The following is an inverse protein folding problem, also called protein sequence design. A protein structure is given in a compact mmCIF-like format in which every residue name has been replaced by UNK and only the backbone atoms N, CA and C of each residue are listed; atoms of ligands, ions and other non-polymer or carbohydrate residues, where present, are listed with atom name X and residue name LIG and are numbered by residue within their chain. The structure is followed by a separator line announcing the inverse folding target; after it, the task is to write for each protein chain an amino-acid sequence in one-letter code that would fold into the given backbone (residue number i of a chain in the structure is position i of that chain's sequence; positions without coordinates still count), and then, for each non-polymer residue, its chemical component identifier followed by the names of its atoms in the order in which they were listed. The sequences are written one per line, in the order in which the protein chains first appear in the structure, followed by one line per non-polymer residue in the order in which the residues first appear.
data_IF_975997135687
#
_entry.id   IF_975997135687
#
_cell.length_a   1.000
_cell.length_b   1.000
_cell.length_c   1.000
_cell.angle_alpha   90.00
_cell.angle_beta   90.00
_cell.angle_gamma   90.00
#
_symmetry.space_group_name_H-M   'P 1'
#
loop_
_entity.id
_entity.type
_entity.pdbx_description
1 polymer ?
#
# COMPACT_ATOMS: atom_id res chain seq x y z
N UNK A 1 16.60 21.42 11.81
CA UNK A 1 15.26 21.26 11.22
C UNK A 1 15.02 19.86 11.34
N UNK A 2 14.07 19.57 12.71
CA UNK A 2 13.45 18.35 12.89
C UNK A 2 12.32 17.99 12.15
N UNK A 3 12.65 17.30 11.12
CA UNK A 3 11.47 16.76 10.68
C UNK A 3 11.07 15.46 10.86
N UNK A 4 10.61 15.55 12.56
CA UNK A 4 10.14 14.31 12.60
C UNK A 4 8.58 14.53 12.16
N UNK A 5 8.24 13.33 10.98
CA UNK A 5 7.22 13.07 10.24
C UNK A 5 6.32 12.98 11.67
N UNK A 6 5.50 13.38 12.33
CA UNK A 6 4.88 12.77 13.20
C UNK A 6 3.66 11.82 13.11
N UNK A 7 3.29 10.94 13.88
CA UNK A 7 2.94 9.48 12.92
C UNK A 7 1.90 10.07 12.56
N UNK A 8 0.87 9.07 12.09
CA UNK A 8 -0.63 10.08 10.79
C UNK A 8 -1.51 10.36 12.22
N UNK A 9 -2.23 11.35 12.28
CA UNK A 9 -3.01 11.44 13.52
C UNK A 9 -4.46 10.12 13.25
N UNK A 10 -4.42 10.05 13.66
CA UNK A 10 -6.08 9.22 14.10
C UNK A 10 -6.96 9.62 13.15
N UNK A 11 -7.56 8.72 12.09
CA UNK A 11 -8.55 8.94 11.36
C UNK A 11 -9.73 8.04 11.56
N UNK A 12 -10.69 7.67 11.44
CA UNK A 12 -11.84 6.91 11.55
C UNK A 12 -11.58 5.80 10.79
N UNK A 13 -10.84 5.55 9.98
CA UNK A 13 -9.89 4.12 8.59
C UNK A 13 -9.34 3.43 9.48
N UNK A 14 -8.02 4.21 10.44
CA UNK A 14 -6.97 3.89 11.23
C UNK A 14 -7.32 2.91 12.36
N UNK A 15 -8.88 4.14 13.26
CA UNK A 15 -9.15 3.70 14.20
C UNK A 15 -10.12 2.19 14.26
N UNK A 16 -10.35 2.14 12.80
CA UNK A 16 -11.58 1.11 12.61
C UNK A 16 -10.94 -0.33 12.49
N UNK A 17 -9.20 -0.42 12.17
CA UNK A 17 -8.31 -1.10 12.34
C UNK A 17 -7.86 -1.64 13.51
N UNK A 18 -7.55 -0.45 14.10
CA UNK A 18 -6.79 -1.03 15.54
C UNK A 18 -7.57 -1.56 16.31
N UNK A 19 -9.03 -1.59 16.05
CA UNK A 19 -9.38 -2.00 17.29
C UNK A 19 -10.09 -3.58 16.97
N UNK A 20 -9.84 -4.03 15.91
CA UNK A 20 -10.00 -5.44 15.71
C UNK A 20 -8.48 -6.55 16.55
N UNK A 21 -8.98 -7.54 16.15
CA UNK A 21 -8.40 -8.59 17.24
C UNK A 21 -6.77 -8.32 16.58
N UNK A 22 -5.93 -8.68 17.25
CA UNK A 22 -4.27 -8.87 16.46
C UNK A 22 -4.07 -10.20 15.55
N UNK A 23 -4.54 -11.41 15.86
CA UNK A 23 -4.80 -12.76 15.05
C UNK A 23 -5.17 -11.59 13.44
N UNK A 24 -6.87 -11.11 13.49
CA UNK A 24 -7.23 -10.70 12.02
C UNK A 24 -6.31 -9.40 11.68
N UNK A 25 -5.38 -8.62 12.23
CA UNK A 25 -4.69 -7.53 11.86
C UNK A 25 -3.90 -8.04 11.30
N UNK A 26 -2.78 -9.92 11.77
CA UNK A 26 -1.72 -9.87 10.97
C UNK A 26 -1.83 -10.54 9.95
N UNK A 27 -3.60 -11.24 9.90
CA UNK A 27 -4.15 -11.86 8.43
C UNK A 27 -4.57 -10.93 7.18
N UNK A 28 -4.93 -9.92 7.90
CA UNK A 28 -5.11 -8.80 6.65
C UNK A 28 -4.13 -7.99 6.33
N UNK A 29 -2.58 -7.69 7.28
CA UNK A 29 -1.57 -7.40 6.68
C UNK A 29 -0.87 -8.41 5.78
N UNK A 30 -0.91 -9.49 5.89
CA UNK A 30 -0.24 -10.54 5.19
C UNK A 30 -1.12 -10.88 3.58
N UNK A 31 -2.84 -10.70 4.04
CA UNK A 31 -3.46 -10.97 2.96
C UNK A 31 -3.29 -9.78 1.65
N UNK A 32 -3.26 -8.71 2.12
CA UNK A 32 -3.60 -6.96 1.71
C UNK A 32 -2.24 -7.23 1.01
N UNK A 33 -1.04 -7.57 1.41
CA UNK A 33 0.28 -7.96 0.85
C UNK A 33 0.43 -8.26 -0.33
N UNK A 34 -0.20 -9.78 -0.31
CA UNK A 34 -0.44 -10.71 -1.54
C UNK A 34 -1.67 -10.28 -2.48
N UNK A 35 -2.66 -9.91 -1.92
CA UNK A 35 -3.73 -9.43 -3.08
C UNK A 35 -3.13 -8.44 -3.80
N UNK A 36 -3.26 -7.10 -3.07
CA UNK A 36 -3.17 -5.89 -3.68
C UNK A 36 -2.20 -6.56 -4.54
N UNK A 37 -0.82 -6.63 -4.45
CA UNK A 37 0.32 -6.69 -5.23
C UNK A 37 -0.40 -7.39 -6.49
N UNK A 38 -0.61 -8.53 -6.41
CA UNK A 38 -1.37 -9.23 -7.79
C UNK A 38 -2.51 -8.25 -8.55
N UNK A 39 -3.33 -7.53 -7.38
CA UNK A 39 -4.66 -7.08 -8.24
C UNK A 39 -3.78 -5.63 -8.56
N UNK A 40 -3.01 -5.00 -8.59
CA UNK A 40 -2.44 -3.88 -8.84
C UNK A 40 -1.57 -3.45 -9.35
N UNK A 41 -0.50 -4.63 -9.18
CA UNK A 41 0.80 -4.66 -10.01
C UNK A 41 0.92 -5.89 -11.07
N UNK A 42 0.46 -6.92 -10.50
CA UNK A 42 0.20 -8.04 -11.28
C UNK A 42 -0.07 -8.32 -12.38
N UNK A 43 -1.54 -7.89 -12.15
CA UNK A 43 -2.47 -7.90 -13.76
C UNK A 43 -2.96 -6.94 -14.34
N UNK A 44 -3.14 -5.30 -13.73
CA UNK A 44 -3.29 -4.31 -14.46
C UNK A 44 -2.01 -3.53 -15.27
N UNK A 45 -1.27 -3.60 -15.20
CA UNK A 45 0.22 -3.14 -15.62
C UNK A 45 0.17 -4.33 -16.90
N UNK A 46 0.55 -5.54 -16.64
CA UNK A 46 1.07 -6.29 -17.96
C UNK A 46 -0.57 -6.17 -18.90
N UNK A 47 -1.43 -6.32 -18.69
CA UNK A 47 -2.99 -6.71 -19.38
C UNK A 47 -2.90 -5.26 -19.76
N UNK A 48 -2.55 -3.80 -19.24
CA UNK A 48 -2.75 -2.42 -20.62
C UNK A 48 -1.55 -2.53 -21.09
N UNK A 49 -0.45 -3.11 -20.84
CA UNK A 49 0.61 -2.98 -21.53
C UNK A 49 0.47 -3.67 -22.86
N UNK A 50 0.27 -4.55 -22.54
CA UNK A 50 -0.42 -5.91 -24.07
C UNK A 50 -1.45 -5.43 -25.05
N UNK A 51 -2.31 -4.45 -24.10
CA UNK A 51 -3.87 -3.98 -25.19
C UNK A 51 -3.22 -2.38 -25.71
N UNK A 52 -1.96 -1.32 -24.61
CA UNK A 52 -1.86 -0.52 -25.57
C UNK A 52 -0.31 -0.27 -25.92
N UNK A 53 0.21 -1.23 -25.73
CA UNK A 53 1.49 -1.08 -26.31
C UNK A 53 2.37 -0.08 -24.92
N UNK A 54 2.57 0.50 -24.20
CA UNK A 54 2.75 1.20 -23.30
C UNK A 54 2.25 1.00 -21.63
N UNK A 55 3.58 0.54 -21.23
CA UNK A 55 3.40 0.15 -19.74
C UNK A 55 3.46 1.35 -18.82
N UNK A 56 3.40 2.73 -19.38
CA UNK A 56 2.90 3.71 -18.21
C UNK A 56 1.27 3.73 -18.38
N UNK A 57 0.51 3.42 -19.09
CA UNK A 57 -0.93 3.61 -18.98
C UNK A 57 -1.05 2.29 -18.23
N UNK A 58 -0.69 1.45 -18.06
CA UNK A 58 -1.07 0.96 -16.98
C UNK A 58 -0.55 1.01 -15.46
N UNK A 59 0.43 1.64 -15.58
CA UNK A 59 1.19 1.98 -14.37
C UNK A 59 0.29 3.07 -13.52
N UNK A 60 -0.17 3.98 -14.43
CA UNK A 60 -0.83 4.91 -14.22
C UNK A 60 -2.45 4.83 -13.71
N UNK A 61 -2.76 3.60 -14.57
CA UNK A 61 -4.03 3.34 -14.30
C UNK A 61 -4.68 2.37 -13.08
N UNK A 62 -3.58 2.09 -12.98
CA UNK A 62 -3.52 0.65 -11.70
C UNK A 62 -3.41 1.69 -10.30
N UNK A 63 -1.70 2.85 -10.50
CA UNK A 63 -2.24 3.78 -9.38
C UNK A 63 -3.01 4.14 -9.04
N UNK A 64 -3.64 5.15 -9.93
CA UNK A 64 -5.06 5.86 -9.31
C UNK A 64 -6.30 4.55 -8.76
N UNK A 65 -6.57 3.61 -9.40
CA UNK A 65 -7.67 3.16 -8.97
C UNK A 65 -7.20 2.57 -7.33
N UNK A 66 -5.72 2.21 -6.97
CA UNK A 66 -4.95 1.82 -6.07
C UNK A 66 -4.86 2.97 -4.68
N UNK A 67 -5.31 4.33 -5.25
CA UNK A 67 -5.26 5.12 -4.48
C UNK A 67 -6.71 5.86 -3.75
N UNK A 68 -7.37 5.67 -5.03
CA UNK A 68 -9.15 6.05 -4.39
C UNK A 68 -9.56 5.39 -3.23
N UNK A 69 -9.37 4.06 -2.61
CA UNK A 69 -10.13 3.72 -2.03
C UNK A 69 -9.42 4.47 -0.63
N UNK A 70 -7.76 4.07 -0.91
CA UNK A 70 -6.85 4.92 0.37
C UNK A 70 -6.98 6.07 0.50
N UNK A 71 -7.20 7.10 -0.06
CA UNK A 71 -7.81 8.59 0.29
C UNK A 71 -8.62 8.28 0.38
N UNK A 72 -10.11 7.99 0.00
CA UNK A 72 -11.51 7.99 0.75
C UNK A 72 -11.76 7.17 2.31
N UNK A 73 -10.44 6.19 2.43
CA UNK A 73 -10.74 5.34 4.01
C UNK A 73 -9.87 6.72 5.25
N UNK A 74 -8.85 6.25 4.59
CA UNK A 74 -8.06 6.93 5.53
C UNK A 74 -7.59 8.55 4.96
N UNK A 75 -8.35 9.17 4.47
CA UNK A 75 -7.73 10.61 4.17
C UNK A 75 -6.78 10.77 3.05
N UNK A 76 -6.71 12.24 2.56
CA UNK A 76 -5.65 12.40 1.79
C UNK A 76 -4.51 12.43 2.54
N UNK A 77 -3.94 13.10 3.87
CA UNK A 77 -2.88 12.92 4.48
C UNK A 77 -2.33 11.45 4.10
N UNK A 78 -3.09 10.38 3.96
CA UNK A 78 -2.76 8.58 3.86
C UNK A 78 -1.22 8.82 2.97
N UNK A 79 -1.03 9.89 1.59
CA UNK A 79 -0.69 9.92 0.69
C UNK A 79 0.86 10.57 1.39
N UNK A 80 0.90 11.10 2.60
CA UNK A 80 1.97 11.93 3.06
C UNK A 80 2.79 10.57 3.83
N UNK A 81 2.13 9.88 4.25
CA UNK A 81 2.96 8.52 5.05
C UNK A 81 3.29 7.66 4.33
N UNK A 82 2.12 7.28 3.52
CA UNK A 82 2.13 6.10 2.45
C UNK A 82 2.76 6.38 1.21
N UNK A 83 2.25 7.32 0.75
CA UNK A 83 2.97 7.70 -0.80
C UNK A 83 3.82 7.39 -1.39
N UNK A 84 4.56 7.99 -0.79
CA UNK A 84 6.72 7.31 -1.06
C UNK A 84 6.29 6.11 -0.95
N UNK A 85 6.18 5.14 -0.34
CA UNK A 85 6.40 3.80 -0.39
C UNK A 85 5.54 2.99 -1.29
N UNK A 86 4.44 3.33 -1.25
CA UNK A 86 3.80 3.33 -2.51
C UNK A 86 4.30 3.41 -3.82
N UNK A 87 5.22 4.47 -4.46
CA UNK A 87 5.70 4.94 -5.52
C UNK A 87 6.86 3.95 -5.63
N UNK A 88 7.70 4.25 -4.88
CA UNK A 88 8.69 2.92 -5.13
C UNK A 88 8.63 1.93 -5.03
N UNK A 89 6.96 0.94 -4.38
CA UNK A 89 6.92 -0.24 -4.98
C UNK A 89 6.42 -0.41 -6.21
N UNK A 90 5.97 0.59 -6.88
CA UNK A 90 5.45 0.75 -8.55
C UNK A 90 6.78 0.85 -9.14
N UNK A 91 8.03 1.37 -8.79
CA UNK A 91 9.15 1.18 -8.95
C UNK A 91 9.93 0.38 -9.00
N UNK A 92 10.02 -0.74 -8.41
CA UNK A 92 10.69 -1.76 -7.74
C UNK A 92 10.00 -2.80 -8.54
N UNK A 93 8.49 -2.66 -9.04
CA UNK A 93 8.13 -3.72 -9.95
C UNK A 93 8.71 -3.80 -11.05
N UNK A 94 8.16 -2.31 -11.75
CA UNK A 94 9.12 -1.61 -13.10
C UNK A 94 10.10 -2.67 -13.38
N UNK A 95 11.21 -1.98 -12.36
CA UNK A 95 12.64 -2.31 -12.44
C UNK A 95 12.79 -3.56 -12.22
N UNK A 96 12.41 -4.62 -11.67
CA UNK A 96 12.78 -5.83 -11.01
C UNK A 96 11.53 -6.61 -11.88
N UNK A 97 10.41 -6.41 -12.35
CA UNK A 97 9.59 -7.62 -12.70
C UNK A 97 9.19 -8.65 -11.89
N UNK A 98 9.19 -8.38 -10.20
CA UNK A 98 9.54 -9.40 -9.73
C UNK A 98 8.26 -9.27 -8.15
N UNK A 99 6.99 -9.88 -8.59
CA UNK A 99 5.96 -9.64 -7.45
C UNK A 99 5.89 -10.09 -6.54
N UNK A 100 7.23 -11.20 -5.55
CA UNK A 100 7.53 -11.30 -4.39
C UNK A 100 8.35 -10.32 -3.79
N UNK A 101 9.25 -9.58 -4.18
CA UNK A 101 9.86 -8.80 -3.52
C UNK A 101 8.91 -7.41 -3.79
N UNK A 102 7.62 -7.26 -3.83
CA UNK A 102 6.83 -6.35 -3.90
C UNK A 102 6.11 -6.45 -3.12
N UNK A 103 5.89 -7.95 -2.75
CA UNK A 103 5.17 -8.55 -1.75
C UNK A 103 5.44 -8.14 -0.42
N UNK A 104 6.47 -8.39 -0.37
CA UNK A 104 7.20 -8.44 0.73
C UNK A 104 7.80 -6.95 1.33
N UNK A 105 8.10 -6.33 0.53
CA UNK A 105 8.32 -4.94 0.65
C UNK A 105 6.89 -4.37 1.19
N UNK A 106 5.82 -4.89 0.90
CA UNK A 106 4.44 -4.01 1.04
C UNK A 106 4.39 -4.91 2.66
N UNK A 107 4.22 -5.89 2.53
CA UNK A 107 3.95 -6.46 4.15
C UNK A 107 5.18 -6.34 4.76
N UNK A 108 6.22 -5.61 4.74
CA UNK A 108 6.79 -4.71 5.74
C UNK A 108 6.59 -3.35 5.88
N UNK A 109 5.92 -3.03 4.81
CA UNK A 109 5.67 -1.08 4.86
C UNK A 109 4.41 -1.53 5.92
N UNK A 110 3.68 -2.25 5.63
CA UNK A 110 2.21 -2.21 6.92
C UNK A 110 2.55 -2.75 8.23
N UNK A 111 3.65 -3.64 8.48
CA UNK A 111 4.29 -4.32 9.65
C UNK A 111 3.84 -3.05 10.84
N UNK A 112 4.38 -2.14 10.57
CA UNK A 112 4.61 -0.71 11.93
C UNK A 112 2.89 -0.53 12.42
N UNK A 113 2.14 -0.94 11.69
CA UNK A 113 0.07 -0.83 11.44
C UNK A 113 0.77 -1.77 13.41
N UNK A 114 0.91 -3.04 13.44
CA UNK A 114 1.11 -3.41 14.79
C UNK A 114 1.11 -2.55 16.10
N UNK A 115 2.10 -1.61 15.75
CA UNK A 115 2.76 -0.95 17.08
C UNK A 115 1.33 0.06 17.40
N UNK A 116 0.56 0.64 17.09
CA UNK A 116 -0.55 1.34 17.78
C UNK A 116 -1.67 0.15 18.07
N UNK A 117 -1.83 -0.92 17.62
CA UNK A 117 -3.07 -2.04 17.61
C UNK A 117 -2.41 -2.24 19.17
N UNK A 118 -0.75 -2.48 19.65
CA UNK A 118 -0.39 -3.30 20.41
C UNK A 118 -0.50 -2.36 21.79
N UNK A 119 -0.87 -0.92 22.10
CA UNK A 119 -0.90 0.04 22.25
C UNK A 119 0.49 0.77 22.38
N UNK A 120 1.35 0.43 21.79
CA UNK A 120 2.96 0.97 21.69
C UNK A 120 2.89 2.15 20.22
N UNK A 121 2.29 3.11 21.14
CA UNK A 121 2.22 4.73 20.03
C UNK A 121 2.10 5.96 20.70
#
# INVERSE_FOLDING_TARGET
MNIIVAPQAQNEGLGTIIQLPIPVIIGMIFTTAITEEILYRGYPIERLRELTGNAWVGVSFSLIVFLLPHIRFFGVQWLLYHGVGTILTYILYMWRRNLWACILMHFLGNAPLLLPALGMG
#
